data_IF_147048744741
#
_entry.id   IF_147048744741
#
_cell.length_a   1.000
_cell.length_b   1.000
_cell.length_c   1.000
_cell.angle_alpha   90.00
_cell.angle_beta   90.00
_cell.angle_gamma   90.00
#
_symmetry.space_group_name_H-M   'P 1'
#
loop_
_entity.id
_entity.type
_entity.pdbx_description
1 polymer ?
#
# COMPACT_ATOMS: atom_id res chain seq x y z
N UNK A 1 13.04 -21.71 -34.69
CA UNK A 1 12.61 -20.90 -33.38
C UNK A 1 13.75 -21.64 -31.65
N UNK A 2 14.67 -20.70 -31.29
CA UNK A 2 15.50 -20.73 -30.09
C UNK A 2 14.08 -20.57 -28.63
N UNK A 3 14.74 -20.97 -27.58
CA UNK A 3 14.27 -21.21 -26.73
C UNK A 3 14.40 -19.78 -26.43
N UNK A 4 15.21 -19.03 -26.20
CA UNK A 4 15.46 -17.59 -26.01
C UNK A 4 14.66 -16.49 -26.72
N UNK A 5 14.13 -17.26 -27.98
CA UNK A 5 13.54 -16.27 -29.03
C UNK A 5 12.03 -16.61 -28.39
N UNK A 6 11.16 -17.91 -28.20
CA UNK A 6 10.19 -17.95 -27.75
C UNK A 6 10.23 -17.93 -26.34
N UNK A 7 10.70 -17.23 -25.13
CA UNK A 7 10.80 -16.30 -24.23
C UNK A 7 10.73 -15.45 -24.37
N UNK A 8 11.05 -14.30 -25.08
CA UNK A 8 11.00 -13.11 -25.35
C UNK A 8 9.47 -12.79 -26.16
N UNK A 9 9.35 -13.86 -26.69
CA UNK A 9 7.74 -13.23 -27.34
C UNK A 9 6.81 -13.70 -26.18
N UNK A 10 7.02 -14.88 -25.63
CA UNK A 10 6.41 -14.43 -24.29
C UNK A 10 6.48 -13.54 -23.39
N UNK A 11 7.25 -12.79 -23.21
CA UNK A 11 7.35 -11.60 -22.51
C UNK A 11 6.95 -10.47 -23.06
N UNK A 12 7.33 -10.42 -24.36
CA UNK A 12 6.41 -9.62 -25.24
C UNK A 12 4.84 -9.39 -25.04
N UNK A 13 4.12 -10.59 -25.17
CA UNK A 13 2.77 -10.65 -24.74
C UNK A 13 2.64 -10.39 -23.35
N UNK A 14 3.61 -11.02 -22.45
CA UNK A 14 2.87 -10.47 -21.28
C UNK A 14 3.03 -9.16 -20.86
N UNK A 15 4.19 -8.19 -21.12
CA UNK A 15 4.51 -6.87 -21.26
C UNK A 15 3.25 -5.86 -21.80
N UNK A 16 2.74 -6.45 -22.92
CA UNK A 16 1.17 -5.65 -23.42
C UNK A 16 0.52 -6.15 -22.58
N UNK A 17 -0.10 -7.16 -22.15
CA UNK A 17 -1.27 -7.63 -21.38
C UNK A 17 -1.26 -7.26 -19.68
N UNK A 18 0.23 -6.77 -19.48
CA UNK A 18 0.24 -5.98 -18.18
C UNK A 18 0.68 -4.83 -18.19
N UNK A 19 0.35 -3.91 -19.32
CA UNK A 19 0.10 -2.36 -19.94
C UNK A 19 -1.04 -1.93 -20.20
N UNK A 20 -2.05 -2.95 -20.78
CA UNK A 20 -3.34 -2.98 -20.74
C UNK A 20 -4.09 -3.45 -19.82
N UNK A 21 -3.69 -4.54 -19.07
CA UNK A 21 -4.86 -4.73 -17.92
C UNK A 21 -6.25 -5.65 -18.36
N UNK A 22 -5.70 -5.92 -19.57
CA UNK A 22 -7.60 -6.49 -20.46
C UNK A 22 -7.94 -8.09 -19.46
N UNK A 23 -6.48 -8.70 -18.83
CA UNK A 23 -6.71 -9.27 -18.23
C UNK A 23 -6.01 -9.17 -16.73
N UNK A 24 -6.49 -9.77 -15.40
CA UNK A 24 -5.98 -9.02 -14.71
C UNK A 24 -4.35 -10.04 -14.36
N UNK A 25 -3.90 -8.68 -13.76
CA UNK A 25 -2.35 -8.70 -13.31
C UNK A 25 -1.99 -10.45 -12.66
N UNK A 26 -2.34 -11.17 -11.92
CA UNK A 26 -2.42 -12.36 -11.59
C UNK A 26 -2.41 -13.59 -12.62
N UNK A 27 -3.44 -13.75 -13.50
CA UNK A 27 -3.97 -14.26 -14.31
C UNK A 27 -2.90 -14.40 -15.64
N UNK A 28 -2.68 -13.38 -15.74
CA UNK A 28 -1.35 -12.79 -16.69
C UNK A 28 0.13 -13.38 -16.74
N UNK A 29 0.06 -13.12 -15.55
CA UNK A 29 1.51 -13.73 -14.35
C UNK A 29 1.73 -15.40 -14.77
N UNK A 30 0.41 -15.98 -14.00
CA UNK A 30 0.89 -16.87 -14.21
C UNK A 30 0.22 -17.91 -15.40
N UNK A 31 -0.47 -17.68 -16.33
CA UNK A 31 -0.46 -17.23 -17.68
C UNK A 31 0.76 -17.73 -18.41
N UNK A 32 1.42 -16.76 -18.39
CA UNK A 32 2.92 -16.91 -18.96
C UNK A 32 3.82 -17.75 -18.47
N UNK A 33 3.76 -18.14 -16.86
CA UNK A 33 4.37 -19.33 -16.43
C UNK A 33 4.40 -20.64 -17.45
N UNK A 34 2.48 -20.84 -16.44
CA UNK A 34 2.22 -22.00 -17.39
C UNK A 34 2.35 -21.92 -18.74
N UNK A 35 1.99 -20.76 -19.59
CA UNK A 35 3.03 -21.26 -20.91
C UNK A 35 4.49 -21.25 -21.56
N UNK A 36 5.19 -21.03 -20.78
CA UNK A 36 6.82 -21.68 -20.80
C UNK A 36 6.63 -23.10 -20.20
N UNK A 37 5.90 -23.31 -19.59
CA UNK A 37 5.94 -24.55 -18.84
C UNK A 37 5.44 -25.65 -19.89
N UNK A 38 4.49 -25.29 -20.39
CA UNK A 38 3.71 -26.39 -21.43
C UNK A 38 4.55 -26.15 -23.02
N UNK A 39 5.20 -24.97 -23.72
CA UNK A 39 6.40 -25.11 -24.20
C UNK A 39 7.75 -25.70 -23.99
N UNK A 40 7.80 -26.40 -22.92
CA UNK A 40 9.09 -27.36 -22.36
C UNK A 40 9.93 -26.07 -22.02
N UNK A 41 9.83 -25.17 -22.48
CA UNK A 41 11.00 -23.80 -21.86
C UNK A 41 11.44 -23.74 -20.13
N UNK A 42 10.66 -24.01 -19.27
CA UNK A 42 10.94 -24.60 -17.88
C UNK A 42 10.56 -25.77 -17.80
N UNK A 43 10.77 -26.46 -15.99
CA UNK A 43 9.92 -27.77 -15.93
C UNK A 43 9.22 -26.86 -15.02
N UNK A 44 8.26 -27.94 -14.79
CA UNK A 44 6.91 -28.07 -14.04
C UNK A 44 7.13 -27.14 -12.28
N UNK A 45 8.13 -27.81 -12.21
CA UNK A 45 8.40 -27.22 -10.59
C UNK A 45 8.50 -25.72 -10.55
N UNK A 46 9.55 -24.90 -11.85
CA UNK A 46 10.13 -24.09 -11.71
C UNK A 46 8.65 -22.67 -12.05
N UNK A 47 7.90 -23.77 -12.86
CA UNK A 47 6.44 -22.65 -13.12
C UNK A 47 5.50 -22.14 -11.74
N UNK A 48 5.88 -23.43 -10.69
CA UNK A 48 5.29 -23.13 -9.26
C UNK A 48 5.96 -22.56 -8.21
N UNK A 49 7.80 -22.43 -8.40
CA UNK A 49 8.39 -21.91 -7.56
C UNK A 49 7.87 -20.83 -7.09
N UNK A 50 7.59 -19.75 -7.65
CA UNK A 50 7.48 -18.12 -7.22
C UNK A 50 6.60 -18.22 -6.42
N UNK A 51 5.77 -19.20 -6.05
CA UNK A 51 4.36 -19.38 -5.29
C UNK A 51 4.63 -19.65 -3.44
N UNK A 52 5.97 -20.32 -3.45
CA UNK A 52 6.71 -20.75 -2.04
C UNK A 52 7.95 -19.84 -2.16
N UNK A 53 7.89 -18.71 -2.61
CA UNK A 53 8.90 -17.45 -2.27
C UNK A 53 8.43 -17.35 -1.03
N UNK A 54 9.39 -16.70 0.30
CA UNK A 54 9.44 -16.27 1.41
C UNK A 54 9.40 -14.54 1.06
N UNK A 55 9.56 -13.92 0.05
CA UNK A 55 8.78 -12.73 0.22
C UNK A 55 7.66 -12.59 -0.32
N UNK A 56 6.71 -13.64 -1.03
CA UNK A 56 5.57 -13.55 -0.95
C UNK A 56 4.95 -14.04 0.05
N UNK A 57 5.43 -14.85 0.78
CA UNK A 57 4.86 -15.40 2.28
C UNK A 57 5.19 -13.77 3.38
N UNK A 58 5.95 -13.60 3.22
CA UNK A 58 6.42 -12.43 3.94
C UNK A 58 4.96 -10.82 3.65
N UNK A 59 4.99 -11.00 2.10
CA UNK A 59 4.13 -9.79 1.33
C UNK A 59 2.52 -10.38 2.22
N UNK A 60 2.13 -11.65 1.75
CA UNK A 60 0.78 -12.02 2.25
C UNK A 60 0.69 -12.08 4.10
N UNK A 61 1.07 -12.07 4.46
CA UNK A 61 1.65 -11.37 6.01
C UNK A 61 1.39 -10.65 6.59
N UNK A 62 1.55 -9.76 5.82
CA UNK A 62 1.95 -7.92 6.12
C UNK A 62 0.20 -7.57 5.24
N UNK A 63 0.08 -8.26 4.28
CA UNK A 63 -1.60 -7.59 4.19
C UNK A 63 -2.62 -7.96 5.22
N UNK A 64 -2.54 -9.87 5.79
CA UNK A 64 -2.89 -10.28 6.69
C UNK A 64 -3.23 -8.98 7.90
N UNK A 65 -1.94 -8.33 8.22
CA UNK A 65 -1.74 -7.76 9.36
C UNK A 65 -2.41 -6.29 9.21
N UNK A 66 -2.40 -5.90 7.95
CA UNK A 66 -2.54 -4.38 7.52
C UNK A 66 -4.34 -4.95 7.62
N UNK A 67 -4.84 -5.98 6.90
CA UNK A 67 -6.45 -5.72 6.89
C UNK A 67 -6.96 -6.19 7.86
N UNK A 68 -6.20 -6.41 8.90
CA UNK A 68 -6.59 -6.37 10.33
C UNK A 68 -6.53 -5.27 11.09
N UNK A 69 -6.31 -4.26 10.76
CA UNK A 69 -6.16 -2.96 11.38
C UNK A 69 -7.72 -2.10 10.87
N UNK A 70 -8.23 -2.77 9.27
CA UNK A 70 -9.00 -1.85 8.77
C UNK A 70 -10.19 -2.57 9.32
N UNK A 71 -9.87 -4.16 9.31
CA UNK A 71 -11.22 -4.78 10.15
C UNK A 71 -11.82 -4.87 11.69
N UNK A 72 -10.50 -4.05 12.34
CA UNK A 72 -11.01 -3.68 13.90
C UNK A 72 -11.11 -2.24 14.11
N UNK A 73 -12.01 -1.48 12.82
CA UNK A 73 -11.58 -0.15 12.93
C UNK A 73 -10.73 0.76 13.87
N UNK A 74 -9.54 0.50 13.33
CA UNK A 74 -8.45 0.81 14.35
C UNK A 74 -8.15 1.98 12.91
N UNK A 75 -8.07 2.16 12.15
CA UNK A 75 -7.24 2.83 11.08
C UNK A 75 -8.56 3.97 10.57
N UNK A 76 -9.72 3.48 10.72
CA UNK A 76 -10.84 4.59 10.69
C UNK A 76 -10.65 5.61 11.97
N UNK A 77 -10.54 5.06 13.06
CA UNK A 77 -10.10 5.80 14.38
C UNK A 77 -9.24 6.46 14.59
N UNK A 78 -7.92 6.29 14.23
CA UNK A 78 -6.79 6.94 14.31
C UNK A 78 -7.38 8.25 13.09
N UNK A 79 -8.08 7.92 12.08
CA UNK A 79 -8.33 9.23 10.94
C UNK A 79 -8.98 9.96 11.72
N UNK A 80 -10.67 9.21 12.19
CA UNK A 80 -11.44 10.38 12.72
C UNK A 80 -10.38 11.50 13.51
N UNK A 81 -9.70 10.95 14.72
CA UNK A 81 -9.29 11.50 15.90
C UNK A 81 -7.99 12.56 15.09
N UNK A 82 -7.32 12.29 13.94
CA UNK A 82 -6.48 13.27 14.16
C UNK A 82 -7.39 14.56 12.83
N UNK A 83 -7.87 14.03 11.87
CA UNK A 83 -8.66 15.11 11.05
C UNK A 83 -9.48 15.71 11.92
N UNK A 84 -10.33 14.90 12.98
CA UNK A 84 -11.13 16.30 13.78
C UNK A 84 -10.51 17.12 14.35
N UNK A 85 -8.85 16.98 14.90
CA UNK A 85 -8.29 18.05 15.95
C UNK A 85 -7.37 19.05 14.49
N UNK A 86 -8.11 18.74 13.04
CA UNK A 86 -7.39 19.92 12.48
C UNK A 86 -8.19 20.88 12.51
N UNK A 87 -9.38 21.00 12.62
CA UNK A 87 -10.37 22.03 12.72
C UNK A 87 -11.31 21.74 11.10
N UNK A 88 -11.62 23.51 11.13
CA UNK A 88 -12.88 23.72 9.51
C UNK A 88 -11.69 23.87 8.39
N UNK A 89 -10.59 24.66 8.66
CA UNK A 89 -9.72 25.38 7.69
C UNK A 89 -9.23 24.08 6.31
N UNK A 90 -9.00 24.33 5.29
CA UNK A 90 -8.60 23.77 3.97
C UNK A 90 -7.69 23.33 4.11
N UNK A 91 -6.75 24.38 4.20
CA UNK A 91 -5.47 24.20 4.46
C UNK A 91 -4.85 23.04 5.88
N UNK A 92 -5.34 23.21 6.79
CA UNK A 92 -5.51 22.47 7.80
C UNK A 92 -6.04 21.25 8.02
N UNK A 93 -7.10 21.04 7.26
CA UNK A 93 -7.77 19.67 6.74
C UNK A 93 -6.69 18.99 6.04
N UNK A 94 -6.34 19.38 4.58
CA UNK A 94 -5.14 19.16 3.65
C UNK A 94 -4.18 18.29 4.31
N UNK A 95 -3.70 19.30 5.17
CA UNK A 95 -2.03 19.26 6.00
C UNK A 95 -2.43 17.68 6.84
N UNK A 96 -3.86 17.45 7.62
CA UNK A 96 -4.46 15.99 8.80
C UNK A 96 -4.30 15.12 7.81
N UNK A 97 -4.67 15.32 6.51
CA UNK A 97 -5.21 13.99 5.90
C UNK A 97 -3.92 13.98 5.32
N UNK A 98 -3.36 14.39 4.86
CA UNK A 98 -1.72 13.93 4.02
C UNK A 98 -0.71 13.41 5.18
N UNK A 99 -0.80 13.91 6.05
CA UNK A 99 0.28 13.30 7.35
C UNK A 99 -0.52 12.27 7.93
N UNK A 100 -1.57 12.16 8.43
CA UNK A 100 -2.21 10.87 8.72
C UNK A 100 -2.34 9.19 7.80
N UNK A 101 -2.50 9.94 6.15
CA UNK A 101 -2.65 8.49 5.50
C UNK A 101 -1.34 8.73 4.97
N UNK A 102 -0.52 9.41 4.96
CA UNK A 102 1.50 9.06 4.46
C UNK A 102 1.86 8.27 5.77
N UNK A 103 1.40 8.67 7.11
CA UNK A 103 1.99 7.89 7.92
C UNK A 103 1.73 6.23 8.31
N UNK A 104 0.17 6.46 7.84
CA UNK A 104 -0.61 4.98 8.19
C UNK A 104 -0.20 3.83 6.42
N UNK A 105 0.01 4.67 5.31
CA UNK A 105 0.21 4.45 4.21
C UNK A 105 1.59 3.87 4.30
N UNK A 106 2.30 3.98 5.64
CA UNK A 106 3.86 3.21 5.53
C UNK A 106 4.24 2.51 6.10
N UNK A 107 2.57 1.83 6.99
CA UNK A 107 2.77 0.77 7.41
C UNK A 107 1.57 -0.48 6.73
N UNK A 108 0.88 -0.14 6.30
CA UNK A 108 -0.66 -0.60 5.73
C UNK A 108 -0.28 -0.44 4.15
N UNK A 109 -1.30 -0.75 3.39
CA UNK A 109 -1.11 -0.48 2.18
C UNK A 109 -2.13 0.64 1.68
N UNK A 110 -1.37 1.09 0.40
CA UNK A 110 -2.07 1.99 -0.23
C UNK A 110 -3.73 2.44 -0.54
N UNK A 111 -3.85 1.28 -1.18
CA UNK A 111 -5.48 0.83 -1.48
C UNK A 111 -6.42 0.80 0.06
N UNK A 112 -6.17 0.42 0.66
CA UNK A 112 -6.45 0.03 2.15
C UNK A 112 -6.57 1.18 2.88
N UNK A 113 -5.47 2.29 3.05
CA UNK A 113 -5.47 3.36 3.73
C UNK A 113 -5.89 4.37 3.04
N UNK A 114 -5.93 4.10 1.95
CA UNK A 114 -7.52 5.19 1.23
C UNK A 114 -8.67 4.84 1.33
N UNK A 115 -9.37 3.64 1.10
CA UNK A 115 -10.26 3.05 1.62
C UNK A 115 -10.62 3.06 3.00
N UNK A 116 -10.04 3.36 3.74
CA UNK A 116 -10.34 3.47 5.43
C UNK A 116 -10.49 4.67 5.43
N UNK A 117 -10.00 5.69 5.22
CA UNK A 117 -9.76 7.35 5.40
C UNK A 117 -10.87 8.19 4.26
N UNK A 118 -11.09 7.24 3.25
CA UNK A 118 -12.12 8.16 2.26
C UNK A 118 -13.52 8.50 3.17
N UNK A 119 -14.26 7.65 3.85
CA UNK A 119 -15.22 8.00 4.65
C UNK A 119 -15.28 9.25 5.53
N UNK A 120 -14.00 8.63 6.03
CA UNK A 120 -13.67 10.22 6.80
C UNK A 120 -13.39 11.38 7.04
N UNK A 121 -12.62 11.45 5.34
CA UNK A 121 -12.27 13.20 4.63
C UNK A 121 -13.92 13.24 4.12
N UNK A 122 -14.83 12.69 3.50
CA UNK A 122 -15.79 12.92 2.98
C UNK A 122 -16.81 13.71 4.17
N UNK A 123 -17.31 12.58 5.14
CA UNK A 123 -17.75 13.36 6.38
C UNK A 123 -17.38 14.59 7.13
N UNK A 124 -16.00 14.69 7.12
CA UNK A 124 -15.74 16.09 7.51
C UNK A 124 -15.58 17.12 6.57
N UNK A 125 -15.41 16.57 5.03
CA UNK A 125 -15.94 17.76 4.31
C UNK A 125 -16.79 18.19 4.20
N UNK A 126 -18.23 17.84 4.24
CA UNK A 126 -19.32 17.81 4.23
C UNK A 126 -19.80 18.71 5.77
N UNK A 127 -19.08 18.78 7.05
CA UNK A 127 -19.52 19.63 8.34
C UNK A 127 -18.61 20.96 7.64
N UNK A 128 -17.63 21.08 7.16
CA UNK A 128 -16.44 21.42 7.37
C UNK A 128 -16.99 22.87 6.14
N UNK A 129 -18.03 22.28 5.55
CA UNK A 129 -18.57 22.77 3.91
C UNK A 129 -17.72 23.03 2.59
N UNK A 130 -16.19 22.17 2.92
CA UNK A 130 -15.01 22.39 2.02
C UNK A 130 -16.14 21.08 0.87
N UNK A 131 -15.47 21.44 -0.77
CA UNK A 131 -15.96 20.31 -1.55
C UNK A 131 -14.86 19.07 -1.48
N UNK A 132 -15.15 17.85 -1.38
CA UNK A 132 -14.79 16.86 -0.43
C UNK A 132 -13.40 16.21 -2.21
N UNK A 133 -13.81 16.96 -3.03
CA UNK A 133 -13.03 16.62 -4.32
C UNK A 133 -11.12 17.59 -4.34
N UNK A 134 -11.39 18.31 -3.34
CA UNK A 134 -10.15 19.02 -2.09
C UNK A 134 -9.32 18.43 -1.57
N UNK A 135 -9.88 17.13 -1.21
CA UNK A 135 -8.95 16.68 -0.55
C UNK A 135 -9.14 14.85 -0.69
N UNK A 136 -9.52 14.52 -1.54
CA UNK A 136 -9.47 13.16 -2.23
C UNK A 136 -8.39 13.28 -2.81
N UNK A 137 -8.01 14.19 -3.78
CA UNK A 137 -6.49 13.84 -4.13
C UNK A 137 -5.37 13.98 -3.66
N UNK A 138 -5.18 14.87 -2.34
CA UNK A 138 -3.96 14.64 -1.37
C UNK A 138 -4.26 13.73 -0.85
N UNK A 139 -5.26 12.82 -0.67
CA UNK A 139 -5.82 11.72 0.39
C UNK A 139 -4.66 10.96 -0.62
N UNK A 140 -5.29 10.21 -2.25
CA UNK A 140 -4.68 9.30 -2.76
C UNK A 140 -2.85 9.70 -2.93
N UNK A 141 -2.51 11.24 -2.94
CA UNK A 141 -0.97 11.02 -3.20
C UNK A 141 -0.47 10.69 -1.98
N UNK A 142 -0.46 11.39 -0.99
CA UNK A 142 -0.27 10.81 0.48
C UNK A 142 -0.23 9.38 0.52
N UNK A 143 -1.16 8.97 0.33
CA UNK A 143 -1.13 7.19 0.31
C UNK A 143 -0.33 6.89 -0.81
N UNK A 144 -0.05 7.33 -1.77
CA UNK A 144 0.82 6.38 -2.76
C UNK A 144 2.55 6.80 -2.60
N UNK A 145 2.50 8.09 -1.69
CA UNK A 145 3.98 8.03 -1.63
C UNK A 145 4.14 7.96 -0.04
N UNK A 146 3.31 7.90 1.04
CA UNK A 146 3.68 7.18 2.03
C UNK A 146 4.37 6.06 1.63
N UNK A 147 3.52 4.86 1.49
CA UNK A 147 4.06 3.52 1.15
C UNK A 147 5.44 3.35 0.63
N UNK A 148 5.91 4.49 0.50
CA UNK A 148 7.52 4.58 0.15
C UNK A 148 8.39 4.58 1.28
N UNK A 149 8.07 5.13 2.58
CA UNK A 149 8.22 5.01 3.61
C UNK A 149 9.02 3.97 4.19
N UNK A 150 8.41 2.78 3.93
CA UNK A 150 9.29 1.96 4.36
C UNK A 150 9.49 0.26 3.70
N UNK A 151 10.19 -0.31 3.56
CA UNK A 151 10.46 -2.07 3.17
C UNK A 151 8.42 -2.31 2.63
N UNK A 152 7.54 -2.19 3.86
CA UNK A 152 6.28 -2.63 3.64
C UNK A 152 4.99 -2.16 2.94
N UNK A 153 5.60 -0.67 2.86
CA UNK A 153 3.97 0.42 2.25
C UNK A 153 3.90 -0.08 0.89
N UNK A 154 4.36 -0.58 0.51
CA UNK A 154 4.35 -1.30 -1.23
C UNK A 154 5.16 -2.11 -1.53
N UNK A 155 4.58 -3.39 -2.76
CA UNK A 155 4.91 -4.61 -3.31
C UNK A 155 6.44 -4.28 -4.06
N UNK A 156 6.72 -3.08 -5.00
CA UNK A 156 8.01 -3.54 -5.15
C UNK A 156 9.24 -3.37 -4.20
N UNK A 157 8.90 -1.97 -2.82
CA UNK A 157 10.07 -2.31 -2.34
C UNK A 157 10.71 -3.73 -2.12
N UNK A 158 9.08 -5.10 -1.45
CA UNK A 158 9.59 -6.13 -0.99
C UNK A 158 10.42 -6.56 -2.37
N UNK A 159 9.85 -6.87 -3.34
CA UNK A 159 10.45 -7.39 -4.43
C UNK A 159 11.92 -7.10 -4.53
N UNK A 160 12.43 -5.86 -4.79
CA UNK A 160 13.36 -5.56 -4.90
C UNK A 160 14.53 -6.05 -3.47
N UNK A 161 13.77 -5.96 -2.44
CA UNK A 161 14.68 -6.56 -1.02
C UNK A 161 14.54 -8.29 -1.37
N UNK A 162 13.73 -8.73 -1.82
CA UNK A 162 13.52 -10.11 -1.72
C UNK A 162 14.89 -10.78 -3.02
N UNK A 163 14.59 -10.12 -3.76
CA UNK A 163 15.22 -10.14 -5.21
C UNK A 163 16.88 -9.86 -4.71
N UNK A 164 17.10 -9.05 -4.18
CA UNK A 164 19.17 -8.83 -4.16
C UNK A 164 18.84 -9.85 -2.80
N UNK A 165 18.33 -10.51 -1.27
CA UNK A 165 18.97 -12.16 -1.37
C UNK A 165 19.47 -12.74 -1.80
N UNK A 166 18.55 -13.06 -2.85
CA UNK A 166 18.58 -14.40 -3.97
C UNK A 166 19.90 -14.43 -4.81
N UNK A 167 19.87 -13.05 -4.95
CA UNK A 167 21.75 -12.70 -5.58
C UNK A 167 22.78 -12.29 -4.48
N UNK A 168 22.99 -13.10 -3.35
CA UNK A 168 23.47 -12.94 -1.91
C UNK A 168 24.09 -11.65 -1.87
N UNK A 169 23.04 -10.50 -2.05
CA UNK A 169 23.25 -9.25 -1.53
C UNK A 169 22.36 -8.78 -0.11
N UNK A 170 22.84 -8.16 0.54
CA UNK A 170 22.33 -7.67 1.76
C UNK A 170 21.11 -7.20 1.52
N UNK A 171 19.91 -7.47 1.86
CA UNK A 171 18.57 -6.86 2.04
C UNK A 171 18.48 -5.51 2.32
N UNK A 172 17.33 -4.51 1.59
CA UNK A 172 17.40 -3.51 2.52
C UNK A 172 16.75 -3.27 3.97
N UNK A 173 17.48 -2.48 4.49
CA UNK A 173 16.72 -1.95 6.17
C UNK A 173 15.32 -1.90 6.22
N UNK A 174 14.86 -2.15 7.09
CA UNK A 174 13.22 -1.45 7.03
C UNK A 174 13.10 -0.61 6.97
N UNK A 175 13.60 0.47 7.48
CA UNK A 175 13.18 1.88 7.33
C UNK A 175 14.71 2.98 6.16
N UNK A 176 14.99 2.08 5.60
CA UNK A 176 16.28 2.24 4.28
C UNK A 176 16.15 3.25 3.42
N UNK A 177 13.89 3.00 2.64
CA UNK A 177 13.63 3.69 1.43
C UNK A 177 13.05 5.27 2.65
N UNK A 178 13.30 5.18 4.11
CA UNK A 178 12.54 6.44 4.62
C UNK A 178 13.75 7.44 4.58
N UNK A 179 14.74 7.50 4.29
CA UNK A 179 15.83 8.21 3.90
C UNK A 179 15.42 8.76 2.49
N UNK A 180 14.21 8.13 1.54
CA UNK A 180 14.12 8.98 0.18
C UNK A 180 12.95 8.74 0.67
N UNK A 181 11.86 8.15 0.91
CA UNK A 181 10.68 8.26 1.15
C UNK A 181 9.93 9.58 2.14
N UNK A 182 10.45 9.88 3.17
CA UNK A 182 10.22 10.96 4.17
C UNK A 182 10.25 12.10 3.42
N UNK A 183 11.93 12.74 2.57
CA UNK A 183 11.67 13.71 2.17
C UNK A 183 11.05 14.04 0.60
N UNK A 184 10.63 12.91 -0.02
CA UNK A 184 9.45 13.07 -1.15
C UNK A 184 8.64 13.19 -0.47
N UNK A 185 7.99 12.44 0.81
CA UNK A 185 6.77 12.70 1.24
C UNK A 185 6.34 14.33 1.89
N UNK A 186 7.49 14.82 2.01
CA UNK A 186 7.28 16.30 2.61
C UNK A 186 7.74 17.60 1.73
N UNK A 187 8.10 16.92 0.35
CA UNK A 187 8.24 17.54 -0.57
C UNK A 187 6.82 17.54 -1.72
N UNK A 188 5.98 16.41 -1.35
CA UNK A 188 4.79 16.44 -1.84
C UNK A 188 3.63 17.28 -0.90
N UNK A 189 3.84 17.11 0.35
CA UNK A 189 2.92 17.55 0.81
C UNK A 189 3.12 19.28 0.49
N UNK A 190 4.36 19.56 0.97
CA UNK A 190 4.52 21.04 0.32
C UNK A 190 3.95 21.45 -0.88
N UNK A 191 4.36 20.85 -1.65
CA UNK A 191 3.96 21.30 -2.99
C UNK A 191 2.12 20.51 -3.13
N UNK A 192 1.48 20.06 -2.37
CA UNK A 192 0.12 20.51 -2.49
C UNK A 192 -0.51 21.64 -1.91
N UNK A 193 0.08 21.78 -0.81
CA UNK A 193 -0.03 22.93 0.03
C UNK A 193 0.06 24.73 -0.37
N UNK A 194 1.42 24.26 -1.63
CA UNK A 194 1.27 25.54 -2.40
C UNK A 194 1.18 25.60 -3.43
N UNK A 195 0.85 24.57 -4.42
CA UNK A 195 0.45 24.47 -6.16
C UNK A 195 -0.88 23.59 -6.08
N UNK A 196 -0.69 22.33 -5.45
CA UNK A 196 -1.71 21.77 -5.71
C UNK A 196 -3.09 22.13 -5.86
N UNK A 197 -3.30 22.34 -4.72
CA UNK A 197 -4.42 23.18 -4.17
C UNK A 197 -5.17 24.30 -5.54
N UNK A 198 -4.19 24.83 -6.31
CA UNK A 198 -4.88 25.90 -7.35
C UNK A 198 -4.97 24.62 -8.48
N UNK A 199 -4.78 23.73 -8.53
CA UNK A 199 -5.13 22.83 -9.69
C UNK A 199 -5.98 21.67 -9.49
N UNK A 200 -6.60 21.96 -7.91
CA UNK A 200 -7.00 20.55 -7.80
C UNK A 200 -9.07 21.37 -7.78
N UNK A 201 -9.49 20.20 -8.43
CA UNK A 201 -11.29 20.17 -8.90
C UNK A 201 -12.08 20.75 -7.63
N UNK A 202 -13.03 21.43 -8.50
CA UNK A 202 -14.00 21.81 -7.48
C UNK A 202 -15.50 21.68 -7.63
N UNK A 203 -15.77 20.61 -8.03
CA UNK A 203 -16.95 19.90 -8.20
C UNK A 203 -17.43 18.74 -6.88
N UNK A 204 -18.82 18.92 -6.50
CA UNK A 204 -19.45 18.43 -5.91
C UNK A 204 -19.10 16.91 -6.54
N UNK A 205 -19.13 15.87 -5.52
CA UNK A 205 -18.91 14.40 -5.49
C UNK A 205 -20.18 13.70 -5.33
N UNK A 206 -21.28 13.12 -6.80
CA UNK A 206 -22.36 12.90 -6.32
C UNK A 206 -22.42 11.18 -6.22
N UNK A 207 -21.66 11.00 -6.37
CA UNK A 207 -21.12 9.38 -6.00
C UNK A 207 -20.18 8.82 -4.87
N UNK A 208 -20.12 9.79 -4.10
CA UNK A 208 -19.59 9.90 -2.54
C UNK A 208 -20.03 9.20 -1.49
N UNK A 209 -21.74 8.96 -1.79
CA UNK A 209 -22.59 7.95 -0.59
C UNK A 209 -22.42 6.49 -1.31
N UNK A 210 -22.10 6.33 -2.29
CA UNK A 210 -21.99 5.13 -2.42
C UNK A 210 -20.63 4.24 -2.39
N UNK A 211 -19.75 5.06 -2.03
CA UNK A 211 -17.84 4.65 -1.88
C UNK A 211 -18.49 4.38 -0.01
N UNK A 212 -19.16 5.52 0.16
CA UNK A 212 -19.13 5.35 2.26
C UNK A 212 -20.24 4.09 2.07
N UNK A 213 -21.11 3.49 1.38
CA UNK A 213 -21.77 2.12 1.31
C UNK A 213 -21.19 1.05 1.42
N UNK A 214 -20.38 0.87 0.21
CA UNK A 214 -19.58 -0.30 0.37
C UNK A 214 -18.42 -0.19 0.91
N UNK A 215 -17.91 0.64 1.55
CA UNK A 215 -17.02 0.52 2.65
C UNK A 215 -17.71 0.54 4.42
N UNK A 216 -18.59 1.06 4.55
CA UNK A 216 -19.74 0.67 5.52
C UNK A 216 -19.99 -0.75 5.10
N UNK A 217 -20.29 -1.24 4.49
CA UNK A 217 -20.53 -3.05 4.54
C UNK A 217 -19.87 -4.10 4.29
N UNK A 218 -18.48 -3.70 4.34
CA UNK A 218 -17.64 -4.34 5.68
C UNK A 218 -18.18 -4.24 6.66
N UNK A 219 -17.66 -5.64 7.00
CA UNK A 219 -18.26 -5.94 8.96
C UNK A 219 -16.86 -5.02 9.53
N UNK A 220 -17.04 -4.13 9.75
CA UNK A 220 -15.79 -2.85 10.64
C UNK A 220 -16.53 -3.71 11.85
N UNK A 221 -15.52 -4.42 12.89
CA UNK A 221 -15.47 -4.78 14.44
C UNK A 221 -15.26 -3.45 14.86
N UNK A 222 -16.18 -2.61 15.67
CA UNK A 222 -15.77 -1.29 16.56
C UNK A 222 -15.33 -1.38 17.71
N UNK A 223 -15.02 -2.90 17.79
CA UNK A 223 -14.75 -3.35 19.20
C UNK A 223 -13.10 -3.06 19.84
N UNK A 224 -13.38 -1.98 21.31
CA UNK A 224 -12.06 -1.58 21.83
C UNK A 224 -10.79 -2.31 22.07
N UNK A 225 -11.29 -3.90 22.15
CA UNK A 225 -9.87 -4.59 22.54
C UNK A 225 -9.38 -5.58 20.98
N UNK A 226 -10.16 -5.18 20.20
CA UNK A 226 -9.71 -6.07 18.85
C UNK A 226 -9.04 -4.92 18.02
N UNK A 227 -9.41 -3.40 18.50
CA UNK A 227 -8.53 -2.11 17.52
C UNK A 227 -7.06 -2.39 18.45
N UNK A 228 -6.61 -2.61 19.96
CA UNK A 228 -6.07 -2.77 20.72
C UNK A 228 -4.92 -4.15 19.94
N UNK A 229 -5.53 -5.36 20.07
CA UNK A 229 -5.11 -6.48 19.65
C UNK A 229 -4.22 -5.97 17.92
N UNK A 230 -4.89 -5.70 17.32
CA UNK A 230 -4.69 -5.40 16.44
C UNK A 230 -3.65 -4.84 16.07
N UNK A 231 -3.59 -3.66 16.86
CA UNK A 231 -2.23 -2.48 17.45
C UNK A 231 -0.92 -2.96 17.68
N UNK A 232 -1.37 -3.63 18.82
CA UNK A 232 -0.06 -4.28 19.26
C UNK A 232 0.52 -5.19 18.77
N UNK A 233 -0.21 -5.88 17.40
CA UNK A 233 0.09 -7.34 16.71
C UNK A 233 0.92 -6.19 16.11
N UNK A 234 0.65 -5.00 15.19
CA UNK A 234 1.52 -4.32 14.42
C UNK A 234 2.58 -4.20 14.58
N UNK A 235 2.73 -3.02 16.24
CA UNK A 235 3.57 -2.85 17.07
C UNK A 235 4.66 -3.68 16.96
N UNK A 236 4.25 -5.25 17.13
CA UNK A 236 5.20 -6.36 17.50
C UNK A 236 6.05 -6.64 15.66
N UNK A 237 4.79 -6.64 15.08
CA UNK A 237 5.74 -6.93 13.66
C UNK A 237 6.29 -6.07 13.21
N UNK A 238 6.60 -5.26 13.42
CA UNK A 238 7.15 -3.81 12.98
C UNK A 238 8.06 -4.10 14.41
N UNK A 239 8.16 -4.23 14.89
CA UNK A 239 9.60 -4.43 16.26
C UNK A 239 10.59 -5.61 15.85
N UNK A 240 9.87 -6.75 15.40
CA UNK A 240 10.40 -8.00 14.47
C UNK A 240 10.93 -7.68 13.89
N UNK A 241 10.46 -6.92 12.61
CA UNK A 241 11.07 -6.20 11.55
C UNK A 241 12.47 -5.64 11.42
N UNK A 242 12.65 -4.94 12.44
CA UNK A 242 13.51 -3.99 12.45
C UNK A 242 14.66 -4.60 13.31
N UNK A 243 14.18 -5.56 14.33
CA UNK A 243 15.09 -6.48 15.37
C UNK A 243 15.56 -7.37 14.34
N UNK A 244 15.01 -7.56 13.09
CA UNK A 244 15.33 -9.02 12.44
C UNK A 244 17.06 -9.31 11.91
N UNK A 245 17.92 -8.20 11.75
CA UNK A 245 19.14 -8.23 11.51
C UNK A 245 19.65 -8.58 12.96
N UNK A 246 19.58 -7.89 13.79
CA UNK A 246 20.10 -7.80 15.36
C UNK A 246 19.82 -9.56 16.04
N UNK A 247 18.53 -10.01 15.48
CA UNK A 247 18.15 -11.30 16.02
C UNK A 247 18.67 -12.55 15.25
N UNK A 248 18.82 -12.60 13.66
CA UNK A 248 19.52 -13.30 12.62
C UNK A 248 21.22 -13.65 13.39
N UNK A 249 21.73 -12.37 13.83
CA UNK A 249 22.99 -12.42 14.29
C UNK A 249 23.29 -12.69 15.80
N UNK A 250 22.35 -12.80 16.84
CA UNK A 250 22.13 -12.96 17.83
C UNK A 250 21.79 -14.64 18.09
N UNK A 251 20.81 -15.20 16.98
CA UNK A 251 20.56 -16.31 17.32
C UNK A 251 21.48 -17.38 16.17
N UNK A 252 22.44 -16.88 15.47
CA UNK A 252 23.31 -17.48 14.07
C UNK A 252 22.02 -18.14 13.59
N UNK A 253 21.13 -17.87 12.70
CA UNK A 253 19.99 -18.23 11.82
C UNK A 253 20.30 -17.55 10.34
#
# INVERSE_FOLDING_TARGET
MGTAEQTLIVLAVMAVLFVTEIIPLAITSLGGAITLGLMGIITPKVVFSGLSDSTVVLFAGMFVVGAALFYTGLAQKIGETVVSHAGTSENGLMLAIMLVTATMSAFLSNTGTTAALLPVVVGICAVAKIPASRQLMPLAFAAGIGGIITMVGTPPNIIVSGTLSKFGIEPFGFFEFAWIGIPLTVATIVFMMLVGKHLLPKHEITDAGDVEQEVAAEDISNDPKKQLYSGLILLGVIIAMILGDPLKTYFGI
#
